data_IF_973726254565
#
_entry.id   IF_973726254565
#
_cell.length_a   1.000
_cell.length_b   1.000
_cell.length_c   1.000
_cell.angle_alpha   90.00
_cell.angle_beta   90.00
_cell.angle_gamma   90.00
#
_symmetry.space_group_name_H-M   'P 1'
#
loop_
_entity.id
_entity.type
_entity.pdbx_description
1 polymer ?
#
# COMPACT_ATOMS: atom_id res chain seq x y z
N UNK A 1 -28.13 60.17 -40.54
CA UNK A 1 -28.95 60.92 -39.74
C UNK A 1 -28.03 61.44 -38.20
N UNK A 2 -27.32 62.74 -38.71
CA UNK A 2 -27.86 64.35 -38.32
C UNK A 2 -27.74 63.59 -36.30
N UNK A 3 -26.21 64.27 -35.95
CA UNK A 3 -25.93 65.59 -34.97
C UNK A 3 -24.86 65.71 -34.21
N UNK A 4 -23.88 66.57 -34.91
CA UNK A 4 -23.77 68.07 -34.76
C UNK A 4 -23.95 68.27 -32.59
N UNK A 5 -23.12 68.94 -32.00
CA UNK A 5 -21.66 70.01 -32.68
C UNK A 5 -21.28 70.35 -31.25
N UNK A 6 -19.93 71.50 -30.85
CA UNK A 6 -19.59 71.64 -29.90
C UNK A 6 -19.53 72.66 -28.97
N UNK A 7 -18.10 73.19 -28.27
CA UNK A 7 -17.77 74.32 -27.93
C UNK A 7 -16.96 74.29 -26.96
N UNK A 8 -15.45 74.21 -27.20
CA UNK A 8 -14.35 76.17 -27.21
C UNK A 8 -14.49 76.34 -25.75
N UNK A 9 -13.22 76.97 -25.44
CA UNK A 9 -12.73 77.44 -24.49
C UNK A 9 -11.67 77.61 -23.45
N UNK A 10 -10.61 78.08 -23.00
CA UNK A 10 -9.60 78.90 -23.21
C UNK A 10 -8.58 78.61 -22.09
N UNK A 11 -7.29 79.31 -22.37
CA UNK A 11 -6.81 80.20 -21.03
C UNK A 11 -6.79 78.55 -19.99
N UNK A 12 -5.01 79.02 -19.25
CA UNK A 12 -4.10 80.31 -18.74
C UNK A 12 -2.74 79.24 -18.65
N UNK A 13 -1.36 79.88 -19.28
CA UNK A 13 -0.14 79.92 -18.40
C UNK A 13 -0.26 80.44 -17.17
N UNK A 14 0.38 79.37 -16.22
CA UNK A 14 2.02 79.94 -14.77
C UNK A 14 3.33 79.28 -14.86
N UNK A 15 4.03 79.64 -15.62
CA UNK A 15 5.53 79.28 -15.08
C UNK A 15 5.89 79.46 -13.79
N UNK A 16 6.78 78.73 -13.20
CA UNK A 16 8.10 79.29 -12.65
C UNK A 16 8.80 78.50 -11.69
N UNK A 17 10.42 78.61 -11.76
CA UNK A 17 11.31 77.82 -10.54
C UNK A 17 11.74 76.76 -10.77
N UNK A 18 13.01 76.73 -11.33
CA UNK A 18 14.10 75.94 -10.99
C UNK A 18 14.64 76.24 -9.69
N UNK A 19 15.58 75.75 -8.62
CA UNK A 19 16.74 75.61 -8.75
C UNK A 19 17.23 74.07 -8.77
N UNK A 20 18.51 73.88 -9.28
CA UNK A 20 19.41 72.73 -9.11
C UNK A 20 19.98 72.78 -7.41
N UNK A 21 20.44 71.37 -7.26
CA UNK A 21 21.18 71.19 -6.67
C UNK A 21 21.12 70.16 -5.29
N UNK A 22 21.68 68.63 -5.57
CA UNK A 22 22.80 68.01 -4.85
C UNK A 22 22.88 66.56 -4.92
N UNK A 23 23.86 66.18 -5.69
CA UNK A 23 23.74 64.39 -5.75
C UNK A 23 24.05 63.96 -3.93
N UNK A 24 23.18 63.14 -3.74
CA UNK A 24 23.42 62.63 -2.31
C UNK A 24 23.28 61.14 -2.87
N UNK A 25 24.16 60.21 -2.28
CA UNK A 25 23.93 58.80 -2.36
C UNK A 25 23.15 58.14 -1.75
N UNK A 26 22.52 57.07 -2.25
CA UNK A 26 21.83 55.72 -1.99
C UNK A 26 22.13 55.07 -0.81
N UNK A 27 23.00 55.01 0.14
CA UNK A 27 23.09 53.76 0.99
C UNK A 27 22.46 52.58 0.59
N UNK A 28 23.44 51.45 0.02
CA UNK A 28 23.43 50.12 0.01
C UNK A 28 22.41 49.54 1.29
N UNK A 29 20.87 48.65 1.29
CA UNK A 29 20.67 48.28 2.27
C UNK A 29 21.20 46.57 2.23
N UNK A 30 21.87 46.52 3.28
CA UNK A 30 22.49 44.85 2.94
C UNK A 30 21.54 43.63 3.38
N UNK A 31 21.03 43.50 2.07
CA UNK A 31 20.15 41.99 1.54
C UNK A 31 20.68 40.81 2.01
N UNK A 32 20.44 40.40 3.57
CA UNK A 32 20.43 39.42 4.04
C UNK A 32 19.85 38.21 3.20
N UNK A 33 20.64 37.56 2.28
CA UNK A 33 19.66 36.54 1.33
C UNK A 33 19.75 35.37 2.28
N UNK A 34 18.27 35.32 3.08
CA UNK A 34 18.13 34.08 3.62
C UNK A 34 17.68 33.12 2.57
N UNK A 35 19.02 32.26 2.09
CA UNK A 35 18.81 31.02 0.99
C UNK A 35 17.87 29.71 2.08
N UNK A 36 16.86 30.30 1.45
CA UNK A 36 15.58 29.08 1.52
C UNK A 36 16.36 28.23 0.82
N UNK A 37 16.60 26.84 1.69
CA UNK A 37 16.58 25.45 0.89
C UNK A 37 15.68 25.06 0.10
N UNK A 38 15.65 25.30 -0.99
CA UNK A 38 14.77 24.68 -1.92
C UNK A 38 15.21 23.14 -1.82
N UNK A 39 14.26 22.29 -0.99
CA UNK A 39 14.40 21.16 -0.62
C UNK A 39 14.12 20.72 -2.18
N UNK A 40 15.26 20.21 -2.45
CA UNK A 40 15.61 19.11 -3.69
C UNK A 40 14.37 18.78 -4.05
N UNK A 41 13.94 18.40 -5.39
CA UNK A 41 12.68 17.67 -5.62
C UNK A 41 13.45 16.43 -5.88
N UNK A 42 12.69 15.00 -4.42
CA UNK A 42 13.18 13.65 -4.86
C UNK A 42 13.32 13.22 -6.45
N UNK A 43 13.62 12.58 -6.72
CA UNK A 43 13.50 12.17 -8.09
C UNK A 43 12.79 10.97 -8.39
N UNK A 44 11.61 10.38 -8.72
CA UNK A 44 10.25 9.89 -9.02
C UNK A 44 11.05 8.26 -8.90
N UNK A 45 12.28 7.76 -9.24
CA UNK A 45 12.79 6.62 -9.14
C UNK A 45 12.96 6.79 -7.50
N UNK A 46 13.61 7.57 -7.02
CA UNK A 46 14.39 7.67 -5.40
C UNK A 46 12.92 7.48 -4.42
N UNK A 47 11.76 8.01 -5.06
CA UNK A 47 10.90 8.14 -4.19
C UNK A 47 10.48 6.65 -4.13
N UNK A 48 9.76 5.67 -5.28
CA UNK A 48 9.76 4.38 -5.66
C UNK A 48 10.37 3.06 -5.05
N UNK A 49 12.04 3.68 -5.01
CA UNK A 49 12.86 2.61 -4.13
C UNK A 49 12.94 3.32 -2.85
N UNK A 50 12.73 4.37 -2.35
CA UNK A 50 12.30 4.23 -0.54
C UNK A 50 11.17 3.68 0.28
N UNK A 51 10.12 3.54 -1.01
CA UNK A 51 8.77 3.29 -0.84
C UNK A 51 8.57 1.40 -0.63
N UNK A 52 9.17 1.11 -2.22
CA UNK A 52 9.34 -0.45 -2.47
C UNK A 52 10.33 -1.00 -1.45
N UNK A 53 11.63 -0.43 -0.66
CA UNK A 53 12.62 -0.89 -0.07
C UNK A 53 12.22 -0.72 1.81
N UNK A 54 10.99 0.30 1.91
CA UNK A 54 10.52 0.90 3.09
C UNK A 54 9.72 0.20 3.55
N UNK A 55 8.25 0.43 2.94
CA UNK A 55 6.97 -0.14 3.06
C UNK A 55 6.85 -1.11 3.18
N UNK A 56 5.93 -2.09 4.78
CA UNK A 56 5.41 -3.26 4.57
C UNK A 56 3.74 -3.13 4.51
N UNK A 57 2.98 -3.47 4.07
CA UNK A 57 1.82 -3.85 4.05
C UNK A 57 1.76 -4.96 4.61
N UNK A 58 0.56 -4.79 5.67
CA UNK A 58 0.20 -6.06 6.81
C UNK A 58 -1.32 -6.01 7.04
N UNK A 59 -1.69 -7.13 7.28
CA UNK A 59 -3.44 -7.36 7.53
C UNK A 59 -3.84 -8.31 8.95
N UNK A 60 -4.89 -7.49 9.75
CA UNK A 60 -4.97 -8.15 10.26
C UNK A 60 -7.06 -8.32 10.19
N UNK A 61 -7.72 -9.95 10.13
CA UNK A 61 -8.75 -10.20 9.94
C UNK A 61 -9.22 -9.20 11.92
N UNK A 62 -9.93 -8.54 11.77
CA UNK A 62 -10.69 -8.91 13.03
C UNK A 62 -11.59 -9.34 13.35
N UNK A 63 -13.15 -9.17 12.25
CA UNK A 63 -14.19 -10.15 12.49
C UNK A 63 -14.83 -10.65 11.36
N UNK A 64 -15.10 -11.89 10.99
CA UNK A 64 -16.13 -12.62 9.95
C UNK A 64 -17.18 -12.42 10.10
N UNK A 65 -18.37 -11.92 11.03
CA UNK A 65 -19.43 -12.20 10.92
C UNK A 65 -20.18 -10.40 11.19
N UNK A 66 -19.72 -9.41 10.49
CA UNK A 66 -19.01 -7.96 11.52
C UNK A 66 -21.00 -7.54 11.10
N UNK A 67 -21.89 -8.24 10.28
CA UNK A 67 -23.16 -8.11 10.65
C UNK A 67 -23.87 -8.38 11.61
N UNK A 68 -23.73 -9.23 12.36
CA UNK A 68 -23.65 -9.70 13.66
C UNK A 68 -23.44 -8.83 15.00
N UNK A 69 -22.36 -8.14 14.48
CA UNK A 69 -21.87 -6.81 15.29
C UNK A 69 -21.92 -5.45 14.63
N UNK A 70 -22.71 -5.86 13.99
CA UNK A 70 -24.00 -4.40 14.06
C UNK A 70 -23.16 -3.49 12.49
N UNK A 71 -22.49 -3.95 11.65
CA UNK A 71 -21.86 -3.29 10.19
C UNK A 71 -23.09 -3.36 9.67
N UNK A 72 -23.33 -2.48 8.89
CA UNK A 72 -24.01 -2.47 7.64
C UNK A 72 -23.96 -3.18 6.65
N UNK A 73 -23.70 -4.58 6.70
CA UNK A 73 -23.24 -4.72 5.62
C UNK A 73 -23.72 -4.92 4.46
N UNK A 74 -25.25 -4.91 4.79
CA UNK A 74 -26.36 -5.38 3.92
C UNK A 74 -25.93 -3.39 2.51
N UNK A 75 -26.04 -2.10 3.15
CA UNK A 75 -26.02 -0.98 2.99
C UNK A 75 -24.90 -0.65 2.35
N UNK A 76 -23.73 -1.38 2.55
CA UNK A 76 -22.27 -1.71 1.88
C UNK A 76 -22.51 -2.05 0.55
N UNK A 77 -23.59 -2.98 0.37
CA UNK A 77 -23.83 -3.69 -0.86
C UNK A 77 -23.09 -5.18 -0.79
N UNK A 78 -22.83 -5.69 0.15
CA UNK A 78 -22.43 -7.02 0.40
C UNK A 78 -23.55 -7.62 0.16
N UNK A 79 -23.22 -8.97 -0.97
CA UNK A 79 -24.01 -10.29 -1.45
C UNK A 79 -24.44 -10.85 0.25
N UNK A 80 -25.39 -11.28 0.41
CA UNK A 80 -26.19 -11.99 1.35
C UNK A 80 -25.72 -10.97 2.79
N UNK A 81 -25.69 -10.03 2.85
CA UNK A 81 -25.50 -9.18 4.16
C UNK A 81 -24.33 -9.47 4.54
N UNK A 82 -23.14 -10.16 3.76
CA UNK A 82 -21.95 -10.87 5.06
C UNK A 82 -20.68 -9.68 4.77
N UNK A 83 -20.18 -9.34 5.61
CA UNK A 83 -19.24 -8.95 5.75
C UNK A 83 -18.03 -8.99 6.75
N UNK A 84 -16.88 -8.63 6.86
CA UNK A 84 -15.64 -8.63 7.65
C UNK A 84 -15.59 -7.29 8.15
N UNK A 85 -14.44 -7.33 9.27
CA UNK A 85 -13.91 -6.30 9.37
C UNK A 85 -12.47 -6.17 9.52
N UNK A 86 -11.34 -5.65 9.49
CA UNK A 86 -10.07 -5.69 9.77
C UNK A 86 -9.06 -4.37 9.85
N UNK A 87 -8.09 -4.84 9.59
CA UNK A 87 -7.50 -3.36 9.74
C UNK A 87 -5.75 -4.10 8.55
N UNK A 88 -6.13 -3.14 7.64
CA UNK A 88 -4.06 -2.67 6.89
C UNK A 88 -3.64 -2.26 7.49
N UNK A 89 -2.36 -2.76 7.74
CA UNK A 89 -1.13 -1.44 8.05
C UNK A 89 0.09 -1.19 7.40
N UNK A 90 -0.21 0.37 6.81
CA UNK A 90 1.42 0.45 6.38
C UNK A 90 2.22 0.70 7.45
N UNK A 91 3.58 -0.10 7.63
CA UNK A 91 4.39 0.06 8.39
C UNK A 91 5.59 1.01 7.41
N UNK A 92 6.44 1.82 8.15
CA UNK A 92 7.59 2.10 8.05
C UNK A 92 8.72 1.27 8.61
N UNK A 93 9.61 0.20 7.70
CA UNK A 93 10.24 -0.62 7.94
C UNK A 93 12.09 -0.82 7.58
N UNK A 94 12.10 1.11 6.76
CA UNK A 94 13.05 1.16 5.90
C UNK A 94 13.76 2.53 7.65
N UNK A 95 14.71 2.76 6.94
CA UNK A 95 15.17 3.63 7.94
C UNK A 95 15.23 5.51 7.45
N UNK A 96 14.28 5.33 6.44
CA UNK A 96 13.96 7.19 6.33
C UNK A 96 12.53 7.14 6.34
N UNK A 97 12.48 8.44 6.59
CA UNK A 97 10.85 8.88 6.83
C UNK A 97 10.27 8.57 5.56
N UNK A 98 8.67 8.27 5.42
CA UNK A 98 7.92 8.12 4.57
C UNK A 98 6.99 8.95 4.67
N UNK A 99 6.41 9.85 3.45
CA UNK A 99 5.02 10.96 3.68
C UNK A 99 4.33 10.30 2.28
N UNK A 100 2.88 10.73 2.66
CA UNK A 100 2.19 11.00 1.51
C UNK A 100 2.76 11.87 0.01
N UNK A 101 2.02 11.77 -0.89
CA UNK A 101 2.34 12.66 -1.76
C UNK A 101 3.19 11.69 -3.13
N UNK A 102 2.59 11.92 -4.28
CA UNK A 102 3.69 11.33 -5.30
C UNK A 102 3.55 10.04 -5.07
N UNK A 103 2.42 9.01 -4.63
CA UNK A 103 2.38 7.63 -5.00
C UNK A 103 1.26 6.80 -4.65
N UNK A 104 1.44 6.18 -5.26
CA UNK A 104 -0.08 5.16 -4.79
C UNK A 104 0.61 3.83 -4.55
N UNK A 105 -0.30 3.20 -3.76
CA UNK A 105 -0.36 1.54 -3.35
C UNK A 105 -1.66 1.11 -4.25
N UNK A 106 -1.01 -0.15 -5.07
CA UNK A 106 -1.74 -1.06 -5.57
C UNK A 106 -1.90 -2.64 -4.90
N UNK A 107 -2.55 -2.97 -4.30
CA UNK A 107 -3.05 -3.89 -3.56
C UNK A 107 -3.72 -5.42 -4.20
N UNK A 108 -3.72 -6.35 -4.04
CA UNK A 108 -5.02 -7.30 -4.31
C UNK A 108 -5.75 -7.81 -3.22
N UNK A 109 -6.62 -8.52 -3.30
CA UNK A 109 -7.80 -8.58 -2.52
C UNK A 109 -8.98 -9.59 -3.53
N UNK A 110 -9.31 -11.14 -3.34
CA UNK A 110 -10.30 -11.63 -3.15
C UNK A 110 -11.80 -11.24 -3.12
N UNK A 111 -11.46 -10.32 -1.98
CA UNK A 111 -13.05 -10.13 -1.62
C UNK A 111 -13.07 -8.66 -1.82
N UNK A 112 -14.36 -7.81 -2.24
CA UNK A 112 -14.27 -6.88 -2.39
C UNK A 112 -14.16 -6.08 -1.02
N UNK A 113 -13.18 -5.12 -1.17
CA UNK A 113 -12.98 -3.96 -0.24
C UNK A 113 -14.26 -3.24 -0.04
N UNK A 114 -14.96 -3.08 0.62
CA UNK A 114 -16.75 -2.04 0.60
C UNK A 114 -16.17 -0.69 1.16
N UNK A 115 -15.43 -0.39 1.86
CA UNK A 115 -14.94 0.99 2.56
C UNK A 115 -13.41 0.59 3.17
N UNK A 116 -12.54 1.87 3.04
CA UNK A 116 -11.85 1.99 4.27
C UNK A 116 -12.09 2.83 5.22
N UNK A 117 -12.11 3.04 6.80
CA UNK A 117 -12.61 3.78 7.50
C UNK A 117 -11.45 4.35 8.11
N UNK A 118 -11.08 5.60 7.25
CA UNK A 118 -9.60 6.00 7.55
C UNK A 118 -9.61 7.60 6.92
N UNK A 119 -10.06 8.63 7.53
CA UNK A 119 -10.17 9.74 6.63
C UNK A 119 -8.31 9.79 6.23
N UNK A 120 -8.42 10.52 5.00
CA UNK A 120 -7.32 10.70 4.59
C UNK A 120 -6.89 9.85 3.40
N UNK A 121 -7.33 9.10 3.19
CA UNK A 121 -7.31 7.92 2.23
C UNK A 121 -8.46 7.50 1.23
N UNK A 122 -8.19 7.16 -0.05
CA UNK A 122 -9.20 7.12 -1.27
C UNK A 122 -8.56 5.68 -1.51
N UNK A 123 -9.80 4.78 -1.31
CA UNK A 123 -9.83 3.41 -1.99
C UNK A 123 -10.74 3.26 -3.40
N UNK A 124 -9.73 2.50 -4.45
CA UNK A 124 -10.42 2.20 -5.76
C UNK A 124 -10.57 1.41 -6.26
N UNK A 125 -11.53 0.11 -6.54
CA UNK A 125 -11.27 -1.01 -7.02
C UNK A 125 -10.89 -0.36 -8.77
N UNK A 126 -10.16 -1.45 -9.25
CA UNK A 126 -9.61 -1.17 -10.80
C UNK A 126 -11.27 -2.34 -11.60
N UNK A 127 -10.47 -3.70 -11.50
CA UNK A 127 -11.14 -4.74 -12.37
C UNK A 127 -10.76 -6.19 -11.38
N UNK A 128 -11.46 -6.99 -11.79
CA UNK A 128 -10.71 -8.25 -11.09
C UNK A 128 -11.06 -8.05 -9.46
N UNK A 129 -9.38 -8.60 -8.73
CA UNK A 129 -8.83 -8.51 -7.61
C UNK A 129 -7.83 -7.28 -7.26
N UNK A 130 -7.84 -6.17 -8.35
CA UNK A 130 -7.18 -4.87 -8.08
C UNK A 130 -7.40 -3.82 -7.71
N UNK A 131 -7.11 -3.35 -6.84
CA UNK A 131 -7.30 -1.79 -5.71
C UNK A 131 -6.27 -1.03 -5.87
N UNK A 132 -6.23 0.12 -5.91
CA UNK A 132 -5.88 1.31 -5.91
C UNK A 132 -6.06 2.46 -4.60
N UNK A 133 -5.01 2.44 -3.65
CA UNK A 133 -5.09 2.92 -1.93
C UNK A 133 -4.13 4.16 -2.74
N UNK A 134 -4.80 5.58 -2.19
CA UNK A 134 -4.10 6.73 -2.62
C UNK A 134 -4.19 7.29 -1.37
N UNK A 135 -3.31 8.10 -0.64
CA UNK A 135 -2.61 8.62 0.38
C UNK A 135 -3.26 9.67 -0.11
N UNK A 136 -4.26 10.67 0.53
CA UNK A 136 -4.39 12.30 0.59
C UNK A 136 -3.00 12.97 1.13
N UNK A 137 -2.96 14.41 0.63
CA UNK A 137 -1.68 15.21 1.40
C UNK A 137 -2.30 15.50 2.54
N UNK A 138 -1.35 15.26 3.22
CA UNK A 138 -0.86 15.10 5.29
C UNK A 138 -1.76 13.47 6.01
N UNK A 139 -2.09 12.72 5.21
CA UNK A 139 -3.14 11.62 5.73
C UNK A 139 -1.58 10.38 6.61
N UNK A 140 -0.77 10.98 5.47
CA UNK A 140 0.91 9.87 6.46
C UNK A 140 1.98 10.47 6.07
N UNK A 141 2.63 10.22 7.37
CA UNK A 141 3.60 11.02 8.00
C UNK A 141 4.12 9.33 9.00
N UNK A 142 5.29 8.56 8.25
CA UNK A 142 5.67 7.53 8.75
C UNK A 142 7.65 7.72 9.12
N UNK A 143 7.57 7.89 10.21
CA UNK A 143 8.71 7.58 10.45
C UNK A 143 9.28 5.81 10.76
N UNK A 144 10.66 6.01 10.77
CA UNK A 144 11.36 4.14 11.05
C UNK A 144 10.39 3.99 11.64
N UNK A 145 10.21 2.74 11.82
CA UNK A 145 9.14 1.60 12.56
C UNK A 145 7.59 2.16 12.54
N UNK A 146 7.37 3.18 12.58
CA UNK A 146 5.87 3.74 12.81
C UNK A 146 4.99 2.98 11.78
N UNK A 147 3.86 3.07 12.42
CA UNK A 147 2.67 2.33 11.63
C UNK A 147 1.59 2.94 11.89
N UNK A 148 0.68 2.76 10.46
CA UNK A 148 -0.72 3.80 10.58
C UNK A 148 -1.60 2.16 10.24
N UNK A 149 -2.78 2.53 10.74
CA UNK A 149 -3.61 1.12 10.94
C UNK A 149 -4.89 1.80 10.06
N UNK A 150 -5.45 1.25 8.84
CA UNK A 150 -6.34 1.48 7.82
C UNK A 150 -7.56 0.35 8.39
N UNK A 151 -8.68 1.06 8.86
CA UNK A 151 -9.83 -0.17 8.96
C UNK A 151 -10.26 -0.51 8.08
N UNK A 152 -10.97 -1.58 7.84
CA UNK A 152 -11.54 -1.93 6.32
C UNK A 152 -13.07 -2.48 6.92
N UNK A 153 -14.06 -2.60 5.46
CA UNK A 153 -14.82 -3.53 5.75
C UNK A 153 -14.61 -3.92 4.40
N UNK A 154 -14.72 -5.57 4.22
CA UNK A 154 -14.41 -6.97 2.68
C UNK A 154 -15.85 -7.46 3.13
N UNK A 155 -16.47 -7.70 1.96
CA UNK A 155 -17.27 -8.96 1.22
C UNK A 155 -17.14 -10.23 1.74
N UNK A 156 -17.69 -11.03 2.42
CA UNK A 156 -18.12 -12.05 3.10
C UNK A 156 -16.94 -12.39 4.21
N UNK A 157 -16.06 -13.16 3.90
CA UNK A 157 -14.87 -13.30 5.01
C UNK A 157 -13.72 -13.94 4.34
N UNK A 158 -12.83 -13.60 5.17
CA UNK A 158 -11.58 -14.06 5.09
C UNK A 158 -11.25 -15.11 6.19
N UNK A 159 -10.89 -16.68 5.87
CA UNK A 159 -11.19 -17.81 6.67
C UNK A 159 -9.98 -18.25 6.93
N UNK A 160 -8.61 -17.86 5.62
CA UNK A 160 -7.36 -18.59 5.76
C UNK A 160 -6.49 -17.41 5.89
N UNK A 161 -4.99 -17.68 5.88
CA UNK A 161 -4.07 -17.12 5.87
C UNK A 161 -3.94 -16.31 3.91
N UNK A 162 -4.25 -17.78 3.07
CA UNK A 162 -4.01 -17.66 1.70
C UNK A 162 -5.18 -16.48 1.41
N UNK A 163 -6.51 -16.37 1.77
CA UNK A 163 -7.30 -15.73 1.46
C UNK A 163 -6.69 -13.91 1.53
N UNK A 164 -5.20 -13.43 1.64
CA UNK A 164 -4.66 -12.59 1.69
C UNK A 164 -3.95 -12.62 0.89
N UNK A 165 -3.54 -11.75 -0.94
CA UNK A 165 -3.04 -11.93 -1.72
C UNK A 165 -1.75 -11.25 -1.40
N UNK A 166 -0.51 -11.81 -1.72
CA UNK A 166 1.07 -10.67 -1.45
C UNK A 166 1.44 -10.17 -2.30
N UNK A 167 2.68 -9.40 -2.53
CA UNK A 167 3.22 -8.45 -3.35
C UNK A 167 2.59 -7.36 -4.12
N UNK A 168 1.80 -6.28 -3.09
CA UNK A 168 1.47 -4.86 -3.26
C UNK A 168 2.52 -4.11 -3.92
N UNK A 169 2.15 -3.26 -4.59
CA UNK A 169 3.13 -2.21 -5.50
C UNK A 169 2.72 -1.29 -5.62
N UNK A 170 3.67 -0.08 -4.98
CA UNK A 170 4.15 1.29 -5.76
C UNK A 170 3.49 1.88 -6.30
N UNK A 171 3.40 2.78 -7.22
CA UNK A 171 3.47 3.63 -8.31
C UNK A 171 3.77 5.05 -8.43
N UNK A 172 4.99 5.50 -8.61
CA UNK A 172 5.12 6.67 -8.58
C UNK A 172 5.28 7.65 -10.20
N UNK A 173 4.47 8.57 -10.32
CA UNK A 173 4.73 9.66 -12.04
C UNK A 173 6.00 9.78 -12.18
N UNK A 174 5.95 9.35 -13.21
CA UNK A 174 7.95 9.15 -13.72
C UNK A 174 8.91 7.87 -13.14
N UNK A 175 8.46 6.84 -12.83
CA UNK A 175 8.95 5.87 -12.28
C UNK A 175 8.56 4.76 -13.02
N UNK A 176 8.88 3.13 -12.69
CA UNK A 176 8.37 1.74 -13.44
C UNK A 176 7.79 1.68 -11.45
N UNK A 177 6.98 1.10 -11.83
CA UNK A 177 5.76 0.20 -10.58
C UNK A 177 7.02 -0.96 -9.83
N UNK A 178 6.37 -0.52 -8.31
CA UNK A 178 8.27 -1.33 -7.57
C UNK A 178 7.31 -2.11 -6.47
N UNK A 179 7.00 -3.36 -6.60
CA UNK A 179 6.83 -4.11 -5.82
C UNK A 179 7.25 -3.99 -3.79
N UNK A 180 6.37 -4.12 -3.05
CA UNK A 180 7.36 -3.86 -2.10
C UNK A 180 7.31 -4.88 -0.96
N UNK A 181 8.90 -5.12 -1.17
CA UNK A 181 9.85 -6.12 -0.97
C UNK A 181 9.44 -7.27 0.61
N UNK A 182 9.09 -6.64 1.20
CA UNK A 182 8.45 -7.41 2.67
C UNK A 182 7.40 -7.99 2.60
N UNK A 183 6.49 -7.69 1.50
CA UNK A 183 5.52 -8.66 0.94
C UNK A 183 5.61 -9.31 -0.38
N UNK A 184 6.96 -9.10 -0.80
CA UNK A 184 7.14 -10.16 -2.06
C UNK A 184 7.76 -11.81 -1.94
N UNK A 185 6.63 -12.44 -1.78
CA UNK A 185 7.15 -13.82 -0.41
C UNK A 185 5.69 -14.71 -0.68
N UNK A 186 5.52 -15.73 -0.61
CA UNK A 186 4.71 -16.78 -0.68
C UNK A 186 4.60 -17.23 0.80
N UNK A 187 5.08 -16.66 1.96
CA UNK A 187 5.19 -17.13 3.55
C UNK A 187 4.05 -15.82 4.14
N UNK A 188 2.80 -16.22 4.23
CA UNK A 188 1.60 -15.63 4.67
C UNK A 188 1.71 -14.64 5.72
N UNK A 189 2.57 -15.69 6.88
CA UNK A 189 3.02 -14.94 8.20
C UNK A 189 3.69 -14.20 8.42
N UNK A 190 4.56 -13.56 6.90
CA UNK A 190 4.96 -12.30 6.68
C UNK A 190 4.30 -10.75 6.44
N UNK A 191 3.00 -10.98 6.33
CA UNK A 191 1.86 -9.90 5.71
C UNK A 191 0.48 -10.35 6.52
N UNK A 192 -0.24 -11.44 7.22
CA UNK A 192 -1.06 -11.46 7.53
C UNK A 192 -0.59 -11.63 9.44
N UNK A 193 -1.01 -10.70 10.20
CA UNK A 193 -0.76 -10.96 11.33
C UNK A 193 -1.87 -11.81 11.94
N UNK A 194 -2.94 -11.67 12.00
CA UNK A 194 -4.45 -12.00 12.73
C UNK A 194 -5.03 -12.54 12.24
N UNK A 195 -6.00 -13.34 12.08
CA UNK A 195 -7.15 -13.93 11.94
C UNK A 195 -8.16 -13.91 12.93
N UNK A 196 -9.42 -14.00 13.45
CA UNK A 196 -10.19 -13.77 14.26
C UNK A 196 -10.24 -15.58 14.50
N UNK A 197 -10.57 -16.33 15.95
CA UNK A 197 -10.20 -17.39 16.17
C UNK A 197 -11.23 -18.11 15.01
N UNK A 198 -13.04 -18.16 14.81
CA UNK A 198 -13.32 -18.66 13.81
C UNK A 198 -13.32 -18.46 12.85
N UNK A 199 -12.24 -17.58 12.23
CA UNK A 199 -11.22 -18.15 10.35
C UNK A 199 -10.93 -19.76 10.84
N UNK A 200 -10.17 -19.93 11.89
CA UNK A 200 -9.24 -21.39 11.91
C UNK A 200 -10.18 -22.75 12.12
N UNK A 201 -11.80 -22.19 12.63
CA UNK A 201 -12.82 -23.28 12.45
C UNK A 201 -13.29 -23.50 11.65
N UNK A 202 -13.15 -24.87 11.62
CA UNK A 202 -14.54 -25.63 10.66
C UNK A 202 -16.09 -25.05 10.86
N UNK A 203 -16.49 -24.11 9.62
CA UNK A 203 -17.48 -23.72 10.31
C UNK A 203 -18.58 -24.68 9.95
N UNK A 204 -19.35 -24.73 11.14
CA UNK A 204 -20.66 -25.39 11.69
C UNK A 204 -21.58 -26.06 10.66
N UNK A 205 -21.04 -26.06 9.35
CA UNK A 205 -21.89 -26.54 8.40
C UNK A 205 -21.03 -27.42 7.37
N UNK A 206 -19.44 -27.05 7.70
CA UNK A 206 -18.31 -28.24 6.85
C UNK A 206 -17.56 -29.05 8.03
N UNK A 207 -17.50 -30.33 7.34
CA UNK A 207 -17.55 -31.55 8.18
C UNK A 207 -15.62 -31.13 8.18
N UNK A 208 -15.30 -31.95 9.63
CA UNK A 208 -13.77 -31.44 9.75
C UNK A 208 -13.43 -32.06 8.32
N UNK A 209 -11.73 -31.06 7.80
CA UNK A 209 -11.07 -31.59 7.00
C UNK A 209 -11.04 -33.19 7.16
N UNK A 210 -11.69 -33.75 5.70
CA UNK A 210 -11.87 -35.20 5.64
C UNK A 210 -10.55 -35.45 5.16
N UNK A 211 -9.45 -36.36 5.98
CA UNK A 211 -8.08 -36.45 5.64
C UNK A 211 -8.23 -36.87 4.09
N UNK A 212 -7.87 -36.38 2.74
CA UNK A 212 -7.85 -36.63 1.42
C UNK A 212 -7.15 -37.70 1.29
N UNK A 213 -7.84 -38.73 0.94
CA UNK A 213 -7.29 -40.67 0.97
C UNK A 213 -6.11 -39.98 0.12
N UNK A 214 -4.98 -40.84 0.32
CA UNK A 214 -3.97 -40.93 -0.39
C UNK A 214 -4.37 -40.59 -1.91
N UNK A 215 -3.58 -39.86 -2.71
CA UNK A 215 -3.98 -40.04 -4.27
C UNK A 215 -2.42 -40.09 -4.75
N UNK A 216 -1.85 -41.39 -4.97
CA UNK A 216 -0.85 -41.56 -5.58
C UNK A 216 -0.19 -40.90 -6.64
N UNK A 217 -1.44 -40.26 -7.46
CA UNK A 217 -1.13 -39.21 -8.52
C UNK A 217 -0.79 -37.83 -8.28
N UNK A 218 -1.42 -37.36 -6.91
CA UNK A 218 -1.36 -36.61 -6.38
C UNK A 218 0.51 -35.85 -6.32
N UNK A 219 0.90 -35.25 -6.81
CA UNK A 219 1.99 -34.28 -6.89
C UNK A 219 2.40 -34.26 -5.58
N UNK A 220 2.89 -33.80 -4.34
CA UNK A 220 3.54 -33.91 -3.16
C UNK A 220 3.51 -32.16 -3.47
N UNK A 221 3.06 -31.58 -2.40
CA UNK A 221 2.98 -30.32 -2.41
C UNK A 221 4.16 -29.50 -2.33
N UNK A 222 4.75 -28.93 -2.99
CA UNK A 222 5.85 -28.42 -3.02
C UNK A 222 6.47 -27.55 -1.33
N UNK A 223 7.72 -28.22 -1.13
CA UNK A 223 7.98 -28.02 0.44
C UNK A 223 7.69 -26.26 0.57
N UNK A 224 6.56 -26.42 1.54
CA UNK A 224 5.94 -24.95 1.87
C UNK A 224 7.28 -24.25 2.99
N UNK A 225 8.09 -25.31 3.70
CA UNK A 225 8.38 -24.89 5.02
C UNK A 225 9.75 -25.95 5.16
N UNK A 226 10.96 -25.15 4.88
CA UNK A 226 12.12 -26.42 5.61
C UNK A 226 12.97 -25.85 6.76
N UNK A 227 12.62 -26.21 7.78
CA UNK A 227 13.58 -26.43 9.18
C UNK A 227 14.58 -27.03 9.46
N UNK A 228 15.62 -26.80 9.44
CA UNK A 228 16.88 -27.50 9.61
C UNK A 228 16.90 -27.80 11.37
N UNK A 229 16.31 -29.36 11.90
CA UNK A 229 16.57 -28.78 13.55
C UNK A 229 17.87 -29.91 13.91
N UNK A 230 18.28 -29.08 15.01
CA UNK A 230 19.55 -29.62 15.50
C UNK A 230 19.45 -31.25 15.95
N UNK A 231 20.39 -32.25 15.26
CA UNK A 231 20.30 -33.33 15.49
C UNK A 231 20.62 -34.14 14.31
N UNK A 232 20.92 -35.85 14.70
CA UNK A 232 21.29 -36.47 13.68
C UNK A 232 19.71 -37.14 13.74
N UNK A 233 18.81 -37.39 12.50
CA UNK A 233 17.65 -38.63 12.38
C UNK A 233 18.16 -39.84 11.57
N UNK A 234 17.96 -40.88 12.19
CA UNK A 234 18.61 -42.18 11.58
C UNK A 234 17.19 -42.75 11.31
N UNK A 235 17.05 -42.00 9.81
CA UNK A 235 15.86 -43.05 9.59
C UNK A 235 16.20 -44.17 8.38
N UNK A 236 15.58 -45.38 9.17
CA UNK A 236 15.92 -46.46 8.81
C UNK A 236 14.52 -47.00 8.06
N UNK A 237 14.42 -48.39 6.70
CA UNK A 237 13.21 -48.23 6.77
C UNK A 237 13.05 -47.44 5.49
N UNK A 238 12.95 -46.45 5.08
CA UNK A 238 12.48 -45.85 4.22
C UNK A 238 12.75 -45.98 2.99
N UNK A 239 11.60 -46.82 1.94
CA UNK A 239 12.07 -47.33 0.83
C UNK A 239 11.71 -45.85 -0.25
N UNK A 240 12.53 -44.97 -0.87
CA UNK A 240 11.90 -44.02 -1.90
C UNK A 240 12.14 -45.29 -2.90
N UNK A 241 11.02 -45.46 -3.49
CA UNK A 241 10.90 -45.84 -4.93
C UNK A 241 10.81 -44.23 -5.85
N UNK A 242 11.69 -44.41 -6.92
CA UNK A 242 12.36 -43.15 -7.75
C UNK A 242 12.13 -44.17 -8.86
N UNK A 243 10.70 -44.29 -9.96
CA UNK A 243 10.34 -45.12 -11.09
C UNK A 243 11.20 -44.73 -12.45
N UNK A 244 11.15 -43.20 -12.59
CA UNK A 244 11.88 -42.51 -13.61
C UNK A 244 13.13 -42.50 -13.48
N UNK A 245 13.87 -42.58 -12.61
CA UNK A 245 15.47 -42.34 -12.48
C UNK A 245 16.07 -43.59 -12.87
N UNK A 246 17.47 -43.87 -13.87
CA UNK A 246 17.97 -44.90 -14.05
C UNK A 246 18.92 -45.25 -12.51
N UNK A 247 18.59 -46.51 -12.84
CA UNK A 247 19.74 -47.13 -11.39
C UNK A 247 20.64 -46.71 -11.34
N UNK A 248 21.59 -46.56 -12.80
CA UNK A 248 22.61 -45.75 -12.05
C UNK A 248 23.26 -44.50 -11.05
N UNK A 249 21.64 -43.74 -11.54
CA UNK A 249 21.66 -42.43 -10.54
C UNK A 249 20.84 -42.19 -9.55
N UNK A 250 19.96 -43.19 -9.04
CA UNK A 250 19.89 -44.16 -7.58
C UNK A 250 20.65 -44.17 -6.86
N UNK A 251 21.51 -44.95 -7.59
CA UNK A 251 22.64 -45.48 -6.92
C UNK A 251 23.64 -44.40 -6.45
N UNK A 252 23.37 -43.19 -7.11
CA UNK A 252 24.50 -42.16 -6.14
C UNK A 252 23.95 -41.18 -5.59
N UNK A 253 23.22 -41.77 -4.90
CA UNK A 253 22.17 -40.47 -4.26
C UNK A 253 21.82 -41.63 -2.87
N UNK A 254 22.65 -42.88 -2.79
CA UNK A 254 23.14 -44.06 -1.48
C UNK A 254 23.95 -43.22 -1.04
#
# INVERSE_FOLDING_TARGET
>A
MKSTLPSLLTGLLIAALLPAASCAEPAQPAAGTVAGTARAATQPADLAALLANGLALRVAVDDNHAAAAGVPCADLGADGAACATGRLFLQNRGHQPIADGGWKLYLHSIRRLLRIDRPGFALRRLTGDLYELTPQPGSVRLAPGERIALPFVAEYWMRRYSDAIPRPYVVVDGAPPAVLRYNDTDDELRYVESLPADAQNNSTGNAPPVAARPDARRALPSVKREQPLPGALDLRGVELALPELPDAQVAALR
#
